data_IF_160419893858
#
_entry.id   IF_160419893858
#
_cell.length_a   1.000
_cell.length_b   1.000
_cell.length_c   1.000
_cell.angle_alpha   90.00
_cell.angle_beta   90.00
_cell.angle_gamma   90.00
#
_symmetry.space_group_name_H-M   'P 1'
#
loop_
_entity.id
_entity.type
_entity.pdbx_description
1 polymer ?
#
# COMPACT_ATOMS: atom_id res chain seq x y z
N UNK A 1 -6.22 -13.90 -21.22
CA UNK A 1 -7.06 -12.97 -20.31
C UNK A 1 -6.44 -13.10 -18.84
N UNK A 2 -5.12 -11.78 -18.51
CA UNK A 2 -4.20 -12.00 -17.57
C UNK A 2 -4.84 -11.51 -15.95
N UNK A 3 -4.87 -13.04 -15.54
CA UNK A 3 -5.04 -12.93 -13.93
C UNK A 3 -3.96 -12.94 -13.69
N UNK A 4 -3.51 -11.49 -13.24
CA UNK A 4 -2.89 -10.45 -12.23
C UNK A 4 -2.98 -11.25 -10.94
N UNK A 5 -2.20 -12.47 -10.66
CA UNK A 5 -2.50 -12.80 -9.31
C UNK A 5 -1.57 -12.21 -8.18
N UNK A 6 -2.78 -11.79 -7.62
CA UNK A 6 -2.62 -11.22 -6.21
C UNK A 6 -1.69 -12.08 -5.53
N UNK A 7 -0.42 -12.56 -5.50
CA UNK A 7 0.13 -12.89 -4.89
C UNK A 7 0.49 -13.01 -3.57
N UNK A 8 -0.20 -14.07 -2.49
CA UNK A 8 -0.78 -14.47 -1.42
C UNK A 8 1.09 -14.93 -0.47
N UNK A 9 1.60 -14.51 -1.61
CA UNK A 9 3.03 -15.06 -0.59
C UNK A 9 4.14 -13.59 -0.52
N UNK A 10 3.33 -12.90 -0.58
CA UNK A 10 3.89 -11.50 0.31
C UNK A 10 3.69 -10.58 1.28
N UNK A 11 3.14 -11.02 2.09
CA UNK A 11 2.64 -10.81 3.67
C UNK A 11 3.98 -10.23 3.96
N UNK A 12 4.81 -11.22 4.20
CA UNK A 12 6.48 -11.03 4.80
C UNK A 12 6.73 -9.97 4.34
N UNK A 13 7.28 -9.88 3.39
CA UNK A 13 8.24 -8.75 2.83
C UNK A 13 7.30 -7.43 2.49
N UNK A 14 6.10 -7.50 2.71
CA UNK A 14 5.92 -6.19 3.08
C UNK A 14 5.69 -5.53 4.71
N UNK A 15 5.38 -6.41 5.23
CA UNK A 15 5.65 -5.74 6.04
C UNK A 15 6.84 -5.87 7.03
N UNK A 16 8.03 -5.82 7.12
CA UNK A 16 9.41 -6.10 6.62
C UNK A 16 10.01 -4.62 6.17
N UNK A 17 9.35 -4.44 4.42
CA UNK A 17 9.46 -3.08 3.84
C UNK A 17 9.01 -1.63 4.68
N UNK A 18 7.61 -1.93 4.85
CA UNK A 18 6.93 -0.66 6.34
C UNK A 18 7.58 -0.79 7.65
N UNK A 19 8.86 -1.80 8.04
CA UNK A 19 9.03 -1.83 9.38
C UNK A 19 10.08 -0.85 8.90
N UNK A 20 11.24 -0.89 7.73
CA UNK A 20 12.23 -0.23 7.30
C UNK A 20 11.53 1.13 6.93
N UNK A 21 10.64 1.16 6.29
CA UNK A 21 10.26 3.05 6.07
C UNK A 21 9.90 3.22 7.54
N UNK A 22 9.02 2.92 8.28
CA UNK A 22 9.20 3.41 10.18
C UNK A 22 10.26 3.67 10.44
N UNK A 23 11.37 2.98 10.57
CA UNK A 23 12.69 2.91 11.00
C UNK A 23 13.26 3.92 10.08
N UNK A 24 13.32 4.43 8.79
CA UNK A 24 13.78 6.03 7.96
C UNK A 24 13.21 6.80 8.47
N UNK A 25 12.14 6.94 9.80
CA UNK A 25 11.16 7.89 9.89
C UNK A 25 10.39 8.12 8.87
N UNK A 26 9.96 7.38 7.97
CA UNK A 26 8.62 7.40 6.85
C UNK A 26 7.25 7.21 7.52
N UNK A 27 6.65 8.27 7.26
CA UNK A 27 5.33 8.13 7.65
C UNK A 27 4.15 7.38 6.92
N UNK A 28 3.91 6.19 7.49
CA UNK A 28 2.69 5.67 6.74
C UNK A 28 1.26 5.88 6.87
N UNK A 29 0.95 5.58 5.94
CA UNK A 29 -0.70 6.06 5.79
C UNK A 29 -1.79 4.69 4.94
N UNK A 30 -3.11 5.05 5.78
CA UNK A 30 -3.95 4.04 4.72
C UNK A 30 -4.77 4.80 4.46
N UNK A 31 -5.66 4.83 3.54
CA UNK A 31 -6.97 5.85 3.03
C UNK A 31 -6.67 6.88 3.50
N UNK A 32 -5.23 7.33 3.62
CA UNK A 32 -5.49 9.01 3.83
C UNK A 32 -5.00 9.38 5.44
N UNK A 33 -5.17 8.02 6.06
CA UNK A 33 -5.49 7.84 8.09
C UNK A 33 -4.09 7.59 7.97
N UNK A 34 -3.09 7.89 9.52
CA UNK A 34 -1.86 7.53 9.96
C UNK A 34 -2.27 6.11 10.13
N UNK A 35 -1.35 5.32 9.72
CA UNK A 35 -1.50 3.77 10.06
C UNK A 35 -0.39 2.90 10.42
N UNK A 36 -0.25 2.39 11.32
CA UNK A 36 0.76 1.02 11.49
C UNK A 36 1.31 -0.05 10.06
N UNK A 37 2.33 -0.02 10.19
CA UNK A 37 2.87 -1.21 9.35
C UNK A 37 2.05 -2.60 9.66
N UNK A 38 1.53 -3.13 10.58
CA UNK A 38 0.56 -4.23 10.84
C UNK A 38 -0.75 -4.17 10.18
N UNK A 39 -1.57 -2.47 10.63
CA UNK A 39 -2.59 -2.50 9.69
C UNK A 39 -2.73 -2.47 8.17
N UNK A 40 -2.17 -2.12 7.60
CA UNK A 40 -1.97 -1.71 6.16
C UNK A 40 -1.65 -3.15 6.08
N UNK A 41 -0.38 -4.16 6.52
CA UNK A 41 0.05 -5.13 5.53
C UNK A 41 -1.53 -6.21 5.77
N UNK A 42 -2.62 -6.05 6.55
CA UNK A 42 -3.30 -6.62 7.07
C UNK A 42 -4.72 -6.06 5.98
N UNK A 43 -4.61 -4.71 5.79
CA UNK A 43 -5.77 -4.37 5.20
C UNK A 43 -5.44 -4.79 3.78
N UNK A 44 -4.48 -4.72 3.07
CA UNK A 44 -3.56 -5.33 1.79
C UNK A 44 -3.87 -7.01 1.94
N UNK A 45 -4.31 -7.39 2.98
CA UNK A 45 -4.55 -9.21 3.24
C UNK A 45 -6.08 -9.46 2.71
N UNK A 46 -6.80 -8.96 3.67
CA UNK A 46 -8.36 -8.80 3.43
C UNK A 46 -8.94 -7.71 2.21
N UNK A 47 -8.53 -7.36 1.35
CA UNK A 47 -8.75 -6.44 0.25
C UNK A 47 -9.49 -7.82 -0.71
N UNK A 48 -10.50 -8.39 -1.20
CA UNK A 48 -10.83 -9.38 -1.76
C UNK A 48 -11.55 -8.64 -3.26
N UNK A 49 -12.06 -7.37 -3.29
CA UNK A 49 -12.13 -6.96 -4.29
C UNK A 49 -11.06 -5.43 -5.04
N UNK A 50 -9.91 -5.99 -4.99
CA UNK A 50 -8.98 -4.31 -5.15
C UNK A 50 -7.84 -5.03 -5.16
N UNK A 51 -6.85 -3.50 -4.66
CA UNK A 51 -5.55 -3.80 -4.46
C UNK A 51 -5.34 -2.56 -3.90
N UNK A 52 -4.37 -1.98 -3.11
CA UNK A 52 -4.18 -0.69 -2.65
C UNK A 52 -2.92 -0.29 -3.47
N UNK A 53 -2.67 0.71 -4.16
CA UNK A 53 -1.96 1.29 -4.43
C UNK A 53 -0.98 2.62 -3.14
N UNK A 54 0.26 2.27 -3.94
CA UNK A 54 1.53 3.75 -2.95
C UNK A 54 1.93 5.02 -3.44
N UNK A 55 1.30 5.61 -2.98
CA UNK A 55 1.28 7.09 -3.15
C UNK A 55 2.80 7.66 -2.39
N UNK A 56 3.87 7.80 -3.03
CA UNK A 56 4.97 8.35 -2.38
C UNK A 56 5.27 10.24 -2.04
N UNK A 57 5.19 10.79 -1.05
CA UNK A 57 5.78 12.12 -0.89
C UNK A 57 7.16 11.75 -0.45
N UNK A 58 8.13 13.38 -1.49
CA UNK A 58 9.20 12.97 -0.74
C UNK A 58 9.32 14.24 0.08
N UNK A 59 10.35 14.28 0.76
CA UNK A 59 10.58 16.00 1.86
C UNK A 59 11.14 16.71 0.83
N UNK A 60 11.84 17.90 1.56
CA UNK A 60 12.39 19.11 1.00
C UNK A 60 13.61 18.31 -0.02
N UNK A 61 14.37 17.58 1.01
CA UNK A 61 15.86 16.67 0.70
C UNK A 61 15.64 15.67 -0.54
N UNK A 62 14.45 15.57 -1.03
CA UNK A 62 13.83 14.61 -2.55
C UNK A 62 14.04 12.68 -1.42
N UNK A 63 14.03 12.68 -0.04
CA UNK A 63 13.82 11.59 0.27
C UNK A 63 12.09 11.23 0.43
N UNK A 64 11.86 9.51 0.53
CA UNK A 64 10.37 9.50 0.93
C UNK A 64 9.90 9.69 2.29
N UNK A 65 9.54 10.94 2.34
CA UNK A 65 8.96 11.45 3.62
C UNK A 65 7.51 11.01 4.38
N UNK A 66 6.61 10.46 3.65
CA UNK A 66 4.94 9.75 3.81
C UNK A 66 4.95 8.57 2.42
N UNK A 67 4.26 7.31 2.85
CA UNK A 67 3.70 6.40 2.06
C UNK A 67 2.42 6.20 2.27
N UNK A 68 1.24 6.68 1.59
CA UNK A 68 -0.17 6.73 1.52
C UNK A 68 -0.58 5.50 0.80
N UNK A 69 -1.16 4.72 1.44
CA UNK A 69 -1.49 3.33 0.65
C UNK A 69 -3.01 3.81 0.34
N UNK A 70 -3.36 3.96 -0.83
CA UNK A 70 -4.83 4.01 -1.20
C UNK A 70 -5.51 3.08 -1.48
N UNK A 71 -6.77 2.61 -0.98
CA UNK A 71 -7.86 1.30 -1.78
C UNK A 71 -8.29 2.07 -3.48
N UNK A 72 -7.74 0.95 -3.95
CA UNK A 72 -8.45 1.18 -5.01
C UNK A 72 -8.98 0.26 -5.75
N UNK A 73 -10.70 0.29 -5.80
CA UNK A 73 -11.44 -0.90 -6.33
C UNK A 73 -11.28 -0.62 -7.86
N UNK A 74 -11.13 -1.93 -8.18
CA UNK A 74 -11.44 -2.14 -9.74
C UNK A 74 -12.82 -1.89 -10.47
N UNK A 75 -12.63 -0.36 -11.09
CA UNK A 75 -14.58 -0.32 -11.53
C UNK A 75 -14.49 -1.15 -12.53
N UNK A 76 -15.97 -1.59 -12.75
CA UNK A 76 -16.30 -2.28 -13.91
C UNK A 76 -15.74 -1.23 -14.94
N UNK A 77 -15.28 -2.43 -15.81
CA UNK A 77 -14.66 -1.62 -17.53
C UNK A 77 -15.81 -2.26 -18.17
N UNK A 78 -16.95 -0.82 -17.72
CA UNK A 78 -18.04 -0.53 -18.97
C UNK A 78 -18.53 0.78 -19.34
N UNK A 79 -17.16 1.10 -20.37
CA UNK A 79 -17.34 2.15 -21.52
C UNK A 79 -16.49 1.38 -22.87
N UNK A 80 -17.53 0.47 -23.69
CA UNK A 80 -17.64 0.58 -24.87
C UNK A 80 -18.77 -0.41 -25.46
#
# INVERSE_FOLDING_TARGET
MSHSKCSKKSLKPLKDELKDYRKQGVRLFLNGNPSTPKCIAKACMIAEDGGYMRDYTADEEGRIAKVNFEHIRELPKNRR
#
